data_IF_805873761994
#
_entry.id   IF_805873761994
#
_cell.length_a   1.000
_cell.length_b   1.000
_cell.length_c   1.000
_cell.angle_alpha   90.00
_cell.angle_beta   90.00
_cell.angle_gamma   90.00
#
_symmetry.space_group_name_H-M   'P 1'
#
loop_
_entity.id
_entity.type
_entity.pdbx_description
1 polymer ?
#
# COMPACT_ATOMS: atom_id res chain seq x y z
N UNK A 1 12.90 11.94 -26.47
CA UNK A 1 13.27 13.13 -25.55
C UNK A 1 12.76 12.27 -23.86
N UNK A 2 11.32 11.82 -24.06
CA UNK A 2 10.69 11.29 -22.65
C UNK A 2 11.40 10.15 -21.87
N UNK A 3 11.59 9.00 -23.39
CA UNK A 3 12.35 7.78 -22.69
C UNK A 3 13.79 8.03 -22.21
N UNK A 4 14.49 8.46 -23.45
CA UNK A 4 15.83 8.94 -23.12
C UNK A 4 16.53 9.45 -21.88
N UNK A 5 15.81 10.48 -21.48
CA UNK A 5 15.81 11.36 -20.43
C UNK A 5 15.41 11.02 -19.19
N UNK A 6 13.90 10.34 -19.36
CA UNK A 6 13.39 10.26 -18.12
C UNK A 6 13.34 9.03 -17.61
N UNK A 7 13.34 8.02 -18.65
CA UNK A 7 13.12 6.38 -18.54
C UNK A 7 11.60 6.41 -18.11
N UNK A 8 10.43 7.18 -18.85
CA UNK A 8 8.98 6.91 -18.56
C UNK A 8 8.50 6.66 -19.67
N UNK A 9 7.81 5.56 -20.29
CA UNK A 9 7.42 5.22 -21.57
C UNK A 9 5.82 6.72 -21.69
N UNK A 10 6.45 6.48 -23.01
CA UNK A 10 5.17 7.96 -23.42
C UNK A 10 4.18 7.13 -24.11
N UNK A 11 2.69 7.43 -23.69
CA UNK A 11 1.36 7.70 -24.24
C UNK A 11 0.99 8.19 -25.38
N UNK A 12 0.99 7.30 -26.51
CA UNK A 12 1.01 8.16 -27.43
C UNK A 12 -0.63 8.41 -27.60
N UNK A 13 -1.71 7.46 -27.34
CA UNK A 13 -2.93 8.39 -26.85
C UNK A 13 -3.41 8.88 -26.21
N UNK A 14 -3.16 9.88 -25.96
CA UNK A 14 -3.73 10.76 -25.14
C UNK A 14 -4.46 12.22 -25.33
N UNK A 15 -5.31 12.98 -24.46
CA UNK A 15 -5.55 14.03 -24.99
C UNK A 15 -4.78 15.14 -24.57
N UNK A 16 -5.46 16.59 -24.31
CA UNK A 16 -4.71 17.32 -23.96
C UNK A 16 -3.78 16.79 -22.35
N UNK A 17 -4.71 16.00 -21.52
CA UNK A 17 -3.86 15.56 -20.23
C UNK A 17 -3.56 14.03 -20.84
N UNK A 18 -2.92 13.05 -19.95
CA UNK A 18 -2.59 12.10 -19.75
C UNK A 18 -4.00 11.34 -19.49
N UNK A 19 -3.97 9.74 -19.69
CA UNK A 19 -5.36 8.95 -19.30
C UNK A 19 -5.20 8.97 -17.56
N UNK A 20 -4.11 8.35 -17.05
CA UNK A 20 -3.89 8.79 -16.11
C UNK A 20 -4.02 7.48 -15.01
N UNK A 21 -4.59 6.17 -16.29
CA UNK A 21 -4.41 4.83 -15.94
C UNK A 21 -3.96 4.18 -15.20
N UNK A 22 -2.43 4.34 -14.82
CA UNK A 22 -1.21 3.78 -14.65
C UNK A 22 -1.26 4.40 -13.17
N UNK A 23 -1.90 5.48 -12.51
CA UNK A 23 -2.00 6.00 -11.62
C UNK A 23 -3.45 5.45 -10.58
N UNK A 24 -4.68 5.34 -11.22
CA UNK A 24 -5.33 4.44 -10.61
C UNK A 24 -5.27 3.19 -10.72
N UNK A 25 -4.54 2.33 -11.66
CA UNK A 25 -4.26 1.42 -10.90
C UNK A 25 -3.28 1.00 -9.53
N UNK A 26 -2.17 1.82 -9.85
CA UNK A 26 -1.12 1.72 -8.72
C UNK A 26 -2.16 2.06 -7.58
N UNK A 27 -2.76 3.17 -7.64
CA UNK A 27 -3.85 3.50 -6.59
C UNK A 27 -4.67 1.96 -5.82
N UNK A 28 -5.37 1.56 -6.28
CA UNK A 28 -6.08 0.52 -6.39
C UNK A 28 -5.55 -0.88 -5.86
N UNK A 29 -4.11 -1.17 -6.42
CA UNK A 29 -3.27 -2.12 -6.06
C UNK A 29 -2.62 -1.69 -4.41
N UNK A 30 -2.49 -0.20 -4.08
CA UNK A 30 -2.10 0.24 -2.66
C UNK A 30 -3.00 -0.13 -1.63
N UNK A 31 -4.67 0.11 -2.53
CA UNK A 31 -5.76 0.01 -1.61
C UNK A 31 -6.44 -0.64 -1.18
N UNK A 32 -5.49 -2.01 -1.67
CA UNK A 32 -5.85 -3.61 -1.88
C UNK A 32 -5.08 -3.94 -0.96
N UNK A 33 -3.50 -3.63 -0.73
CA UNK A 33 -3.16 -3.72 0.34
C UNK A 33 -3.02 -3.34 1.46
N UNK A 34 -3.57 -2.24 1.95
CA UNK A 34 -3.86 -1.32 2.71
C UNK A 34 -5.10 -2.21 3.51
N UNK A 35 -5.89 -2.62 3.04
CA UNK A 35 -7.44 -3.28 3.35
C UNK A 35 -6.65 -5.06 4.43
N UNK A 36 -5.82 -5.32 3.69
CA UNK A 36 -5.50 -6.75 3.96
C UNK A 36 -4.95 -6.42 5.66
N UNK A 37 -3.89 -5.57 5.47
CA UNK A 37 -2.88 -4.68 6.31
C UNK A 37 -3.90 -5.00 7.41
N UNK A 38 -5.22 -3.68 7.21
CA UNK A 38 -5.95 -3.05 8.14
C UNK A 38 -6.55 -4.18 8.96
N UNK A 39 -6.83 -5.70 8.43
CA UNK A 39 -7.82 -6.91 8.53
C UNK A 39 -6.84 -7.32 9.35
N UNK A 40 -5.52 -7.40 9.23
CA UNK A 40 -4.18 -8.04 10.18
C UNK A 40 -4.10 -7.23 11.65
N UNK A 41 -4.12 -6.10 11.04
CA UNK A 41 -3.85 -5.14 12.48
C UNK A 41 -5.32 -5.22 13.27
N UNK A 42 -6.55 -5.32 12.85
CA UNK A 42 -7.72 -5.57 13.72
C UNK A 42 -7.69 -6.97 13.78
N UNK A 43 -7.19 -7.85 13.48
CA UNK A 43 -7.30 -9.48 13.86
C UNK A 43 -6.27 -9.29 15.22
N UNK A 44 -4.76 -8.82 15.06
CA UNK A 44 -4.04 -9.05 15.90
C UNK A 44 -4.29 -8.24 17.16
N UNK A 45 -5.10 -7.07 17.26
CA UNK A 45 -5.38 -6.30 18.24
C UNK A 45 -6.58 -7.06 19.53
N UNK A 46 -7.70 -8.08 18.12
CA UNK A 46 -8.89 -8.84 18.97
C UNK A 46 -7.90 -10.04 19.32
N UNK A 47 -7.06 -10.58 19.24
CA UNK A 47 -5.93 -11.67 19.27
C UNK A 47 -5.44 -11.07 21.16
N UNK A 48 -5.06 -10.15 20.96
CA UNK A 48 -4.04 -9.34 21.95
C UNK A 48 -5.33 -9.21 23.00
N UNK A 49 -6.27 -8.43 22.81
CA UNK A 49 -7.58 -8.36 23.27
C UNK A 49 -8.19 -9.93 24.45
N UNK A 50 -8.28 -10.76 23.44
CA UNK A 50 -8.66 -12.01 24.14
C UNK A 50 -7.62 -13.19 24.72
N UNK A 51 -6.60 -12.69 25.00
CA UNK A 51 -5.60 -12.80 25.77
C UNK A 51 -5.19 -14.47 25.41
N UNK A 52 -5.41 -14.22 23.63
CA UNK A 52 -4.82 -15.42 22.68
C UNK A 52 -3.21 -15.04 22.56
N UNK A 53 -2.69 -13.90 22.29
CA UNK A 53 -1.34 -13.75 21.83
C UNK A 53 -1.37 -12.68 22.78
N UNK A 54 0.09 -12.26 23.30
CA UNK A 54 0.60 -11.30 24.39
C UNK A 54 2.07 -11.16 23.87
N UNK A 55 2.38 -9.71 24.10
CA UNK A 55 3.26 -9.07 23.31
C UNK A 55 4.51 -9.59 24.56
N UNK A 56 5.42 -10.09 23.79
CA UNK A 56 7.18 -10.26 24.55
C UNK A 56 7.33 -8.90 24.85
N UNK A 57 7.91 -8.78 26.54
CA UNK A 57 8.05 -7.97 27.17
C UNK A 57 9.70 -7.85 26.73
N UNK A 58 10.63 -7.00 26.65
CA UNK A 58 11.87 -6.40 26.46
C UNK A 58 12.24 -5.80 27.49
N UNK A 59 13.31 -6.33 28.56
CA UNK A 59 13.63 -5.84 30.17
C UNK A 59 13.77 -4.50 30.42
N UNK A 60 13.84 -3.64 29.45
CA UNK A 60 13.94 -2.00 29.28
C UNK A 60 12.29 -1.68 28.49
N UNK A 61 11.54 -2.13 27.99
CA UNK A 61 10.01 -1.22 27.98
C UNK A 61 9.61 -1.57 29.28
N UNK A 62 8.87 -0.34 28.98
CA UNK A 62 7.47 0.27 30.42
C UNK A 62 6.21 -0.42 29.70
#
# INVERSE_FOLDING_TARGET
FIENYFNINFSVYCTQIQDHDYICELCDTLARINSTLLDLCIDMWLYISNNLLKLKVIQNEI
#
